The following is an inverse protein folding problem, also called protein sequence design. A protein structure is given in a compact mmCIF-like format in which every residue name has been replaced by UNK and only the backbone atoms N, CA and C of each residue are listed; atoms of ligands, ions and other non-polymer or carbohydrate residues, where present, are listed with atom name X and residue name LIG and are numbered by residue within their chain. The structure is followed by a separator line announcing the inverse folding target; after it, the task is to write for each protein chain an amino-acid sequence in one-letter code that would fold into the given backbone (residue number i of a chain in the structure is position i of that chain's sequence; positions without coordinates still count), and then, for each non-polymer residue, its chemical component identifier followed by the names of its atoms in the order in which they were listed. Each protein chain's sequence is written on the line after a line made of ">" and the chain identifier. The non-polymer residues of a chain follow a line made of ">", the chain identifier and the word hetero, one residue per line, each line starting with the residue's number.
data_IF_831091627994
#
_entry.id   IF_831091627994
#
_cell.length_a   1.000
_cell.length_b   1.000
_cell.length_c   1.000
_cell.angle_alpha   90.00
_cell.angle_beta   90.00
_cell.angle_gamma   90.00
#
_symmetry.space_group_name_H-M   'P 1'
#
loop_
_entity.id
_entity.type
_entity.pdbx_description
1 polymer ?
#
# COMPACT_ATOMS: atom_id res chain seq x y z
N UNK A 1 -8.57 18.06 -5.71
CA UNK A 1 -7.44 17.12 -5.26
C UNK A 1 -7.24 16.19 -7.12
N UNK A 2 -8.38 15.90 -7.80
CA UNK A 2 -8.48 15.39 -8.84
C UNK A 2 -8.64 16.20 -9.53
N UNK A 3 -7.36 16.14 -10.74
CA UNK A 3 -6.80 17.09 -12.12
C UNK A 3 -8.28 16.85 -12.97
N UNK A 4 -8.38 16.03 -13.31
CA UNK A 4 -9.03 14.96 -14.69
C UNK A 4 -10.20 13.98 -14.53
N UNK A 5 -11.56 13.90 -14.76
CA UNK A 5 -12.17 12.51 -14.41
C UNK A 5 -12.48 12.24 -16.36
N UNK A 6 -12.47 11.42 -16.63
CA UNK A 6 -13.09 10.47 -18.03
C UNK A 6 -13.93 9.40 -17.58
N UNK A 7 -14.87 9.76 -18.12
CA UNK A 7 -15.86 8.38 -18.40
C UNK A 7 -15.07 7.18 -19.16
N UNK A 8 -15.42 5.93 -18.59
CA UNK A 8 -14.73 4.61 -18.98
C UNK A 8 -15.84 3.61 -19.30
N UNK A 9 -15.42 3.08 -20.42
CA UNK A 9 -16.58 2.10 -20.58
C UNK A 9 -16.29 0.65 -20.08
N UNK A 10 -14.36 0.22 -20.61
CA UNK A 10 -14.21 -0.85 -20.30
C UNK A 10 -12.96 -0.47 -19.55
N UNK A 11 -13.16 -0.76 -17.75
CA UNK A 11 -11.62 -0.68 -16.94
C UNK A 11 -10.76 -1.77 -17.58
N UNK A 12 -10.81 -2.65 -18.30
CA UNK A 12 -9.41 -3.55 -18.17
C UNK A 12 -8.62 -3.49 -19.44
N UNK A 13 -9.45 -2.30 -20.45
CA UNK A 13 -8.58 -1.88 -21.52
C UNK A 13 -7.76 -1.02 -20.92
N UNK A 14 -8.91 0.02 -20.59
CA UNK A 14 -8.28 1.59 -20.31
C UNK A 14 -6.78 1.14 -19.48
N UNK A 15 -7.55 0.80 -18.02
CA UNK A 15 -6.42 0.65 -17.31
C UNK A 15 -5.06 0.23 -17.62
N UNK A 16 -4.77 -0.88 -18.27
CA UNK A 16 -3.48 -1.47 -19.21
C UNK A 16 -2.75 -0.13 -19.98
N UNK A 17 -3.81 0.61 -21.18
CA UNK A 17 -3.34 1.90 -21.42
C UNK A 17 -2.80 3.13 -20.64
N UNK A 18 -3.89 3.32 -19.66
CA UNK A 18 -3.57 4.56 -18.69
C UNK A 18 -2.09 4.41 -17.59
N UNK A 19 -1.69 3.24 -17.55
CA UNK A 19 -1.00 2.77 -16.01
C UNK A 19 0.63 3.27 -17.07
N UNK A 20 0.65 3.50 -18.66
CA UNK A 20 2.14 3.63 -19.04
C UNK A 20 1.96 5.32 -18.76
N UNK A 21 0.77 5.89 -18.55
CA UNK A 21 1.06 7.78 -18.19
C UNK A 21 1.74 7.89 -16.63
N UNK A 22 2.20 7.00 -15.96
CA UNK A 22 2.58 6.78 -14.46
C UNK A 22 1.90 7.62 -13.54
N UNK A 23 0.85 7.97 -13.80
CA UNK A 23 -0.38 8.59 -12.96
C UNK A 23 -0.76 7.89 -12.03
N UNK A 24 -1.56 8.58 -11.28
CA UNK A 24 -2.18 7.83 -9.99
C UNK A 24 -4.28 7.95 -10.11
N UNK A 25 -4.50 6.71 -10.18
CA UNK A 25 -5.35 6.58 -11.37
C UNK A 25 -6.76 5.84 -10.53
N UNK A 26 -7.93 6.45 -9.80
CA UNK A 26 -8.59 5.70 -9.46
C UNK A 26 -10.05 5.46 -10.28
N UNK A 27 -10.31 4.45 -10.16
CA UNK A 27 -11.62 3.63 -10.96
C UNK A 27 -12.81 3.95 -9.95
N UNK A 28 -13.82 4.37 -9.97
CA UNK A 28 -14.59 4.56 -9.27
C UNK A 28 -16.19 3.99 -9.85
N UNK A 29 -17.16 3.48 -9.60
CA UNK A 29 -18.64 3.11 -10.28
C UNK A 29 -19.14 3.98 -9.45
N UNK A 30 -19.98 4.87 -10.10
CA UNK A 30 -20.46 6.02 -9.65
C UNK A 30 -22.11 5.86 -10.04
N UNK A 31 -23.11 5.77 -8.76
CA UNK A 31 -24.54 5.25 -8.68
C UNK A 31 -25.09 6.59 -8.57
N UNK A 32 -26.44 6.76 -9.06
CA UNK A 32 -27.27 7.88 -8.83
C UNK A 32 -28.85 7.27 -8.98
N UNK A 33 -29.63 7.56 -8.11
CA UNK A 33 -30.90 6.96 -8.23
C UNK A 33 -31.92 7.31 -9.39
N UNK A 34 -32.10 6.64 -10.16
CA UNK A 34 -33.29 7.07 -11.37
C UNK A 34 -32.28 6.98 -12.66
N UNK A 35 -30.91 6.86 -12.47
CA UNK A 35 -29.86 6.54 -14.02
C UNK A 35 -29.08 5.53 -13.60
N UNK A 36 -28.63 5.55 -15.31
CA UNK A 36 -27.60 4.34 -15.52
C UNK A 36 -26.22 4.56 -14.53
N UNK A 37 -26.08 3.58 -14.00
CA UNK A 37 -24.21 3.57 -13.27
C UNK A 37 -23.28 3.86 -14.37
N UNK A 38 -22.28 4.71 -14.12
CA UNK A 38 -21.54 5.19 -14.80
C UNK A 38 -20.16 5.00 -13.92
N UNK A 39 -19.02 4.10 -14.79
CA UNK A 39 -17.74 4.30 -14.53
C UNK A 39 -16.74 5.47 -15.15
N UNK A 40 -15.92 6.03 -13.91
CA UNK A 40 -14.87 7.27 -14.30
C UNK A 40 -13.46 6.87 -14.01
N UNK A 41 -12.77 6.89 -14.61
CA UNK A 41 -11.18 7.09 -14.11
C UNK A 41 -11.01 8.53 -13.73
N UNK A 42 -10.40 8.70 -12.66
CA UNK A 42 -10.06 10.18 -11.80
C UNK A 42 -8.41 9.97 -11.59
N UNK A 43 -7.65 10.94 -12.12
CA UNK A 43 -6.52 11.11 -12.14
C UNK A 43 -6.37 11.85 -11.08
N UNK A 44 -5.49 11.78 -9.77
CA UNK A 44 -5.08 12.34 -8.79
C UNK A 44 -3.73 13.11 -8.61
N UNK A 45 -3.68 14.49 -8.75
CA UNK A 45 -2.30 14.96 -8.94
C UNK A 45 -1.52 15.63 -7.74
N UNK A 46 -2.08 15.76 -6.46
CA UNK A 46 -1.94 16.31 -5.33
C UNK A 46 -2.86 15.56 -4.34
N UNK A 47 -2.09 15.85 -2.79
CA UNK A 47 -2.62 15.16 -1.78
C UNK A 47 -2.35 13.97 -1.12
N UNK A 48 -3.02 13.26 -0.30
CA UNK A 48 -2.45 12.44 0.10
C UNK A 48 -3.24 10.88 0.23
N UNK A 49 -2.46 9.81 -0.56
CA UNK A 49 -3.63 8.33 -0.78
C UNK A 49 -4.05 7.57 -0.27
N UNK A 50 -3.21 8.05 1.18
CA UNK A 50 -3.31 6.64 2.48
C UNK A 50 -4.63 6.51 2.76
N UNK A 51 -5.54 7.11 2.12
CA UNK A 51 -7.28 6.66 2.41
C UNK A 51 -7.46 6.38 1.55
N UNK A 52 -7.21 6.07 0.38
CA UNK A 52 -7.64 5.70 -0.84
C UNK A 52 -7.68 4.19 -1.07
N UNK A 53 -8.71 3.50 -1.19
CA UNK A 53 -8.73 2.24 -0.84
C UNK A 53 -9.84 1.23 -1.54
N UNK A 54 -9.56 0.31 -1.88
CA UNK A 54 -10.88 -0.22 -2.96
C UNK A 54 -11.46 -0.66 -2.18
N UNK A 55 -13.36 -0.06 -2.33
CA UNK A 55 -14.38 -0.75 -1.69
C UNK A 55 -14.89 0.90 -0.88
N UNK A 56 -14.00 2.30 -0.64
CA UNK A 56 -14.15 2.85 0.01
C UNK A 56 -14.98 3.82 -1.13
N UNK A 57 -16.16 4.71 -0.05
CA UNK A 57 -17.15 5.21 -0.89
C UNK A 57 -16.86 6.68 -0.70
N UNK A 58 -17.10 7.46 -1.40
CA UNK A 58 -16.82 9.28 -2.24
C UNK A 58 -18.19 9.69 -2.95
N UNK A 59 -18.27 10.51 -2.64
CA UNK A 59 -19.45 11.57 -3.74
C UNK A 59 -18.56 12.13 -5.29
N UNK A 60 -19.12 11.90 -6.40
CA UNK A 60 -18.52 12.79 -7.13
C UNK A 60 -19.77 13.52 -7.93
N UNK A 61 -19.07 14.68 -7.91
CA UNK A 61 -19.86 16.08 -8.76
C UNK A 61 -19.33 15.72 -10.60
N UNK A 62 -20.63 15.86 -11.07
CA UNK A 62 -20.47 15.69 -12.55
C UNK A 62 -20.75 17.25 -13.16
N UNK A 63 -20.30 17.44 -14.11
CA UNK A 63 -20.63 19.16 -14.52
C UNK A 63 -21.55 20.07 -14.26
N UNK A 64 -22.73 19.10 -14.34
CA UNK A 64 -23.95 19.43 -14.08
C UNK A 64 -24.13 20.02 -12.63
N UNK A 65 -22.84 19.86 -11.62
CA UNK A 65 -23.48 19.65 -9.94
C UNK A 65 -24.13 18.85 -9.30
N UNK A 66 -24.64 17.21 -9.98
CA UNK A 66 -25.05 16.73 -9.68
C UNK A 66 -24.33 15.21 -8.99
N UNK A 67 -25.01 14.73 -7.48
CA UNK A 67 -23.92 13.92 -6.97
C UNK A 67 -24.18 12.49 -7.36
N UNK A 68 -23.47 12.23 -7.20
CA UNK A 68 -23.27 10.67 -7.77
C UNK A 68 -22.18 10.06 -6.61
N UNK A 69 -22.92 8.72 -5.68
CA UNK A 69 -22.21 8.07 -4.87
C UNK A 69 -21.18 7.24 -5.98
N UNK A 70 -19.95 7.54 -5.20
CA UNK A 70 -18.57 6.92 -6.18
C UNK A 70 -17.98 5.75 -5.50
N UNK A 71 -18.03 4.43 -5.40
CA UNK A 71 -17.15 3.38 -5.15
C UNK A 71 -15.92 3.03 -5.93
N UNK A 72 -14.71 3.06 -5.11
CA UNK A 72 -13.79 2.92 -5.36
C UNK A 72 -13.58 1.34 -6.08
N UNK A 73 -13.31 1.33 -7.33
CA UNK A 73 -13.11 -0.31 -7.69
C UNK A 73 -11.85 -1.08 -8.23
N UNK A 74 -10.95 0.13 -8.31
CA UNK A 74 -9.59 -0.09 -8.84
C UNK A 74 -8.49 1.06 -8.65
N UNK A 75 -7.68 0.66 -8.18
CA UNK A 75 -6.50 1.92 -7.92
C UNK A 75 -5.27 1.52 -8.95
N UNK A 76 -4.62 2.69 -9.58
CA UNK A 76 -3.27 2.18 -10.00
C UNK A 76 -2.37 2.77 -9.25
N UNK A 77 -1.63 2.38 -8.33
CA UNK A 77 -0.59 2.99 -7.29
C UNK A 77 0.39 3.35 -7.75
N UNK A 78 0.28 4.73 -8.25
CA UNK A 78 1.69 5.51 -8.64
C UNK A 78 2.04 6.66 -7.71
N UNK A 79 3.09 7.23 -7.24
CA UNK A 79 3.74 8.44 -6.70
C UNK A 79 3.20 9.64 -7.19
N UNK A 80 2.07 10.26 -5.83
CA UNK A 80 1.14 11.68 -6.59
C UNK A 80 2.29 13.03 -6.26
N UNK A 81 3.45 12.68 -5.36
CA UNK A 81 4.34 13.46 -5.00
C UNK A 81 5.59 13.56 -4.20
N UNK A 82 6.58 13.92 -4.37
CA UNK A 82 8.08 13.15 -3.62
C UNK A 82 7.94 13.25 -2.05
N UNK A 83 7.06 13.97 -1.37
CA UNK A 83 6.94 13.75 -0.03
C UNK A 83 6.61 12.41 0.37
N UNK A 84 5.13 12.22 -0.75
CA UNK A 84 4.45 10.59 -0.32
C UNK A 84 6.00 9.37 -0.35
N UNK A 85 6.05 9.87 -1.56
CA UNK A 85 7.72 8.67 -1.78
C UNK A 85 8.88 8.59 -0.50
N UNK A 86 8.98 9.43 -0.34
CA UNK A 86 9.77 9.88 1.35
C UNK A 86 9.35 8.66 2.37
N UNK A 87 8.06 9.29 2.72
CA UNK A 87 7.77 8.33 3.74
C UNK A 87 7.16 7.15 3.54
N UNK A 88 7.42 6.46 1.66
CA UNK A 88 6.39 5.44 1.46
C UNK A 88 7.07 4.17 2.29
N UNK A 89 7.95 4.35 2.70
CA UNK A 89 9.03 2.84 2.69
C UNK A 89 8.80 2.55 4.31
N UNK A 90 8.23 3.65 4.76
CA UNK A 90 8.27 3.58 6.45
C UNK A 90 6.74 3.30 6.67
N UNK A 91 5.92 3.80 5.65
CA UNK A 91 4.45 3.02 6.10
C UNK A 91 4.49 1.57 5.67
N UNK A 92 5.11 1.18 4.39
CA UNK A 92 4.95 -0.15 4.05
C UNK A 92 5.36 -1.13 5.56
N UNK A 93 6.44 -0.51 6.06
CA UNK A 93 7.12 -1.07 6.83
C UNK A 93 5.85 -1.29 8.59
N UNK A 94 5.12 -0.34 8.69
CA UNK A 94 4.72 -0.09 9.70
C UNK A 94 2.72 -0.85 9.34
N UNK A 95 2.27 -1.08 7.97
CA UNK A 95 1.45 -1.90 7.75
C UNK A 95 1.51 -3.10 7.39
N UNK A 96 3.01 -3.54 7.16
CA UNK A 96 3.27 -4.87 7.27
C UNK A 96 3.71 -5.59 9.21
N UNK A 97 3.78 -4.48 10.03
CA UNK A 97 4.27 -5.11 11.12
C UNK A 97 2.36 -5.27 11.61
N UNK A 98 1.61 -4.06 11.15
CA UNK A 98 0.20 -4.17 11.68
C UNK A 98 -0.45 -5.30 11.07
N UNK A 99 -0.44 -5.89 10.00
CA UNK A 99 -0.84 -7.13 9.87
C UNK A 99 -0.17 -8.20 10.38
N UNK A 100 1.01 -8.49 10.57
CA UNK A 100 1.42 -9.52 11.35
C UNK A 100 1.09 -9.56 12.39
N UNK A 101 0.68 -8.64 13.39
CA UNK A 101 0.13 -8.65 14.39
C UNK A 101 -1.38 -8.57 14.42
N UNK A 102 -1.99 -8.32 13.63
CA UNK A 102 -3.49 -9.15 13.16
C UNK A 102 -3.60 -10.27 12.91
N UNK A 103 -2.77 -10.34 12.72
CA UNK A 103 -3.16 -12.35 11.76
C UNK A 103 -2.61 -12.80 13.20
N UNK A 104 -1.57 -12.61 14.20
CA UNK A 104 -1.18 -13.26 15.76
C UNK A 104 -2.24 -12.99 16.66
N UNK A 105 -3.42 -12.13 16.68
CA UNK A 105 -4.38 -12.18 17.31
C UNK A 105 -5.53 -12.58 16.54
N UNK A 106 -5.40 -12.82 15.25
CA UNK A 106 -7.05 -13.45 14.96
C UNK A 106 -7.02 -15.20 15.12
N UNK A 107 -5.14 -15.62 14.89
CA UNK A 107 -5.01 -16.87 15.22
C UNK A 107 -5.20 -17.44 17.04
N UNK A 108 -5.13 -16.00 17.83
CA UNK A 108 -4.97 -16.65 18.92
C UNK A 108 -6.66 -16.49 19.21
N UNK A 109 -7.50 -15.57 18.66
CA UNK A 109 -8.91 -15.63 19.01
C UNK A 109 -9.55 -16.72 18.60
N UNK A 110 -9.17 -17.59 17.63
CA UNK A 110 -9.47 -18.89 17.01
C UNK A 110 -9.66 -19.77 18.17
N UNK A 111 -7.90 -19.98 18.58
CA UNK A 111 -7.70 -20.91 19.34
C UNK A 111 -8.06 -21.20 21.23
N UNK A 112 -8.62 -19.69 21.44
CA UNK A 112 -9.60 -19.21 22.56
C UNK A 112 -10.68 -19.63 22.17
N UNK A 113 -10.90 -19.45 21.31
CA UNK A 113 -13.09 -19.62 20.96
C UNK A 113 -12.93 -21.34 20.88
N UNK A 114 -12.25 -21.39 20.24
CA UNK A 114 -12.37 -23.35 20.31
C UNK A 114 -12.14 -24.21 21.78
N UNK A 115 -11.24 -23.58 22.49
CA UNK A 115 -11.48 -23.99 23.57
C UNK A 115 -12.44 -23.79 24.75
N UNK A 116 -13.76 -22.74 24.44
CA UNK A 116 -14.77 -22.28 25.33
C UNK A 116 -15.75 -23.20 24.79
N UNK A 117 -15.91 -23.06 23.63
CA UNK A 117 -16.92 -24.34 23.29
C UNK A 117 -17.26 -26.07 23.31
N UNK A 118 -15.82 -26.17 23.72
CA UNK A 118 -15.41 -27.89 24.43
C UNK A 118 -15.79 -28.23 25.71
N UNK A 119 -16.16 -27.24 26.68
CA UNK A 119 -16.32 -26.90 27.86
C UNK A 119 -15.33 -28.36 28.98
N UNK A 120 -14.13 -28.96 28.36
CA UNK A 120 -12.88 -29.27 29.27
C UNK A 120 -12.12 -28.68 29.92
N UNK A 121 -12.16 -28.63 31.11
CA UNK A 121 -10.75 -28.06 32.11
C UNK A 121 -10.17 -28.81 31.52
N UNK A 122 -8.39 -28.12 31.00
CA UNK A 122 -7.78 -28.82 30.35
C UNK A 122 -6.87 -29.36 31.82
N UNK A 123 -6.76 -29.99 32.24
CA UNK A 123 -5.90 -30.71 32.57
C UNK A 123 -4.40 -30.66 31.70
N UNK A 124 -3.54 -30.38 32.35
CA UNK A 124 -1.75 -30.60 31.63
C UNK A 124 -1.40 -31.67 31.47
N UNK A 125 -1.14 -32.24 30.76
CA UNK A 125 -0.78 -33.55 30.19
C UNK A 125 -0.10 -33.44 29.10
N UNK A 126 0.88 -33.85 28.89
CA UNK A 126 2.01 -33.75 28.07
C UNK A 126 1.78 -34.02 26.18
N UNK A 127 2.69 -33.47 25.39
CA UNK A 127 2.79 -34.39 24.42
C UNK A 127 1.62 -34.33 22.98
N UNK A 128 1.71 -33.22 22.43
CA UNK A 128 1.44 -33.95 20.98
C UNK A 128 2.58 -32.86 20.17
N UNK A 129 3.74 -33.44 20.39
CA UNK A 129 5.35 -32.80 19.64
C UNK A 129 5.17 -32.73 18.42
N UNK A 130 4.27 -31.67 16.95
CA UNK A 130 4.44 -31.75 15.80
C UNK A 130 5.72 -31.62 15.78
N UNK A 131 6.19 -32.70 15.32
CA UNK A 131 7.75 -33.15 14.90
C UNK A 131 8.18 -31.43 13.91
N UNK A 132 8.39 -30.21 14.87
CA UNK A 132 9.09 -29.06 14.08
C UNK A 132 10.93 -29.77 13.94
N UNK A 133 10.79 -29.82 12.39
CA UNK A 133 11.88 -30.33 11.89
C UNK A 133 12.97 -29.13 11.99
N UNK A 134 13.79 -30.26 13.08
CA UNK A 134 15.04 -28.91 13.53
C UNK A 134 16.04 -28.36 13.22
N UNK A 135 16.15 -29.05 11.96
CA UNK A 135 16.21 -28.35 10.36
C UNK A 135 16.09 -26.93 10.21
N UNK A 136 14.42 -26.92 10.34
CA UNK A 136 13.29 -25.79 10.25
C UNK A 136 13.99 -24.28 11.34
N UNK A 137 13.88 -25.07 12.73
CA UNK A 137 14.22 -24.56 14.26
C UNK A 137 15.87 -23.87 13.84
N UNK A 138 16.62 -24.55 13.62
CA UNK A 138 17.85 -24.08 13.52
C UNK A 138 18.29 -22.91 12.16
N UNK A 139 17.63 -23.50 10.66
CA UNK A 139 17.63 -22.21 9.82
C UNK A 139 16.47 -20.69 10.25
N UNK A 140 15.90 -21.13 11.39
CA UNK A 140 15.16 -19.83 11.31
C UNK A 140 15.80 -19.42 13.06
N UNK A 141 16.26 -19.87 13.51
CA UNK A 141 17.53 -19.08 14.38
C UNK A 141 18.83 -18.39 13.81
N UNK A 142 19.42 -19.11 13.05
CA UNK A 142 20.57 -18.65 12.02
C UNK A 142 19.98 -17.30 11.26
N UNK A 143 19.01 -17.69 10.69
CA UNK A 143 18.11 -16.27 10.15
C UNK A 143 18.07 -15.12 11.24
N UNK A 144 17.59 -15.48 12.17
CA UNK A 144 17.09 -14.12 13.31
C UNK A 144 18.32 -13.99 13.89
N UNK A 145 19.03 -14.67 14.23
CA UNK A 145 20.72 -14.42 14.66
C UNK A 145 21.27 -13.42 13.90
N UNK A 146 21.60 -13.87 12.20
CA UNK A 146 22.00 -12.83 11.51
C UNK A 146 21.38 -11.79 11.12
N UNK A 147 20.03 -11.52 11.13
CA UNK A 147 19.50 -9.70 11.59
C UNK A 147 19.47 -9.01 12.89
N UNK A 148 19.79 -9.62 13.69
CA UNK A 148 20.25 -9.31 14.78
C UNK A 148 21.73 -8.82 15.09
N UNK A 149 22.77 -9.69 14.51
CA UNK A 149 23.91 -9.13 14.74
C UNK A 149 24.03 -8.06 13.48
N UNK A 150 23.34 -7.74 12.10
CA UNK A 150 23.26 -7.03 11.15
C UNK A 150 22.83 -5.90 12.03
N UNK A 151 21.78 -5.94 12.70
CA UNK A 151 20.95 -4.57 13.17
C UNK A 151 22.03 -4.14 14.33
N UNK A 152 22.49 -5.34 15.26
CA UNK A 152 23.47 -4.57 16.69
C UNK A 152 25.05 -4.09 16.06
N UNK A 153 25.49 -4.03 14.45
CA UNK A 153 26.55 -3.42 14.04
C UNK A 153 26.16 -2.17 13.38
N UNK A 154 24.36 -2.09 12.99
CA UNK A 154 24.36 -0.51 12.86
C UNK A 154 24.10 0.46 14.00
N UNK A 155 23.43 -0.25 14.88
CA UNK A 155 23.24 0.31 16.28
C UNK A 155 24.63 0.92 16.93
N UNK A 156 26.01 -0.49 16.49
CA UNK A 156 27.06 0.06 17.36
C UNK A 156 27.80 1.35 16.57
N UNK A 157 27.95 1.28 14.69
CA UNK A 157 28.54 1.77 14.14
C UNK A 157 27.50 3.35 14.52
N UNK A 158 26.48 3.75 14.94
CA UNK A 158 25.63 4.92 14.80
C UNK A 158 25.80 5.40 16.50
N UNK A 159 25.64 4.80 17.57
CA UNK A 159 26.30 4.91 18.78
C UNK A 159 27.60 5.65 18.71
N UNK A 160 28.13 4.54 18.32
CA UNK A 160 29.99 5.16 17.97
C UNK A 160 29.88 6.46 17.68
N UNK A 161 28.79 7.28 16.55
CA UNK A 161 29.56 8.62 16.19
C UNK A 161 29.19 9.73 17.07
N UNK A 162 28.75 8.97 18.62
CA UNK A 162 28.90 9.93 19.79
C UNK A 162 28.24 11.60 19.20
N UNK A 163 28.90 12.58 19.12
CA UNK A 163 27.99 14.27 19.10
C UNK A 163 27.75 14.07 17.72
N UNK A 164 27.78 13.40 16.57
CA UNK A 164 27.50 13.05 15.41
C UNK A 164 26.51 12.05 15.45
N UNK A 165 26.08 11.80 16.42
CA UNK A 165 25.10 10.79 16.46
C UNK A 165 23.14 11.40 15.70
N UNK A 166 22.94 12.61 15.56
CA UNK A 166 21.85 13.16 14.88
C UNK A 166 22.03 12.69 13.43
N UNK A 167 23.20 13.20 12.94
CA UNK A 167 23.63 13.43 11.44
C UNK A 167 23.60 11.73 11.03
N UNK A 168 23.94 10.75 11.78
CA UNK A 168 23.83 8.87 11.58
C UNK A 168 22.38 8.91 11.45
N UNK A 169 21.87 9.27 12.36
CA UNK A 169 20.33 8.78 12.26
C UNK A 169 19.27 9.02 10.92
N UNK A 170 20.17 10.80 10.12
CA UNK A 170 19.50 11.46 9.45
C UNK A 170 20.06 10.82 8.03
N UNK A 171 21.27 10.08 7.78
CA UNK A 171 22.04 9.38 7.17
C UNK A 171 21.31 8.11 7.33
N UNK A 172 20.75 7.19 8.05
CA UNK A 172 19.96 5.98 7.95
C UNK A 172 18.81 6.36 6.95
N UNK A 173 17.98 7.48 7.77
CA UNK A 173 16.54 7.82 6.80
C UNK A 173 16.79 7.89 6.10
N UNK A 174 17.63 8.74 5.09
CA UNK A 174 18.09 9.05 3.96
C UNK A 174 18.57 7.70 2.59
N UNK A 175 19.12 7.02 3.42
CA UNK A 175 19.71 5.47 3.01
C UNK A 175 19.02 5.08 2.36
N UNK A 176 17.35 5.06 3.45
CA UNK A 176 16.51 4.17 3.04
C UNK A 176 15.75 4.70 2.11
N UNK A 177 15.35 5.99 1.93
CA UNK A 177 14.58 7.24 1.42
C UNK A 177 14.59 7.52 0.13
N UNK A 178 16.30 7.66 -0.33
CA UNK A 178 16.92 8.44 -1.55
C UNK A 178 16.13 7.52 -3.01
N UNK A 179 15.96 5.32 -2.52
CA UNK A 179 16.01 5.16 -3.47
C UNK A 179 14.23 5.47 -4.19
N UNK A 180 14.01 5.39 -2.87
CA UNK A 180 11.74 5.64 -3.36
C UNK A 180 11.60 6.80 -3.72
N UNK A 181 12.25 8.05 -3.30
CA UNK A 181 12.27 9.47 -4.07
C UNK A 181 12.46 9.44 -5.23
N UNK A 182 14.03 8.89 -5.59
CA UNK A 182 14.50 8.98 -6.85
C UNK A 182 13.99 8.27 -7.86
N UNK A 183 13.13 7.40 -8.12
CA UNK A 183 12.50 6.41 -8.40
C UNK A 183 10.95 7.29 -8.47
N UNK A 184 10.57 7.88 -7.28
CA UNK A 184 9.15 8.74 -7.56
C UNK A 184 9.48 9.80 -8.47
N UNK A 185 10.68 10.58 -8.22
CA UNK A 185 11.09 11.80 -9.31
C UNK A 185 10.99 11.71 -10.95
N UNK A 186 11.60 10.27 -11.25
CA UNK A 186 11.85 9.91 -12.26
C UNK A 186 10.52 9.81 -12.87
N UNK A 187 8.96 8.94 -12.24
CA UNK A 187 8.11 8.62 -12.88
C UNK A 187 7.04 10.01 -12.63
N UNK A 188 7.28 11.17 -12.11
CA UNK A 188 6.91 12.31 -11.76
C UNK A 188 7.04 13.03 -13.19
N UNK A 189 8.34 13.06 -13.29
CA UNK A 189 8.69 13.66 -14.68
C UNK A 189 8.66 13.00 -15.54
N UNK A 190 7.84 11.75 -15.83
CA UNK A 190 7.39 11.39 -17.09
C UNK A 190 6.05 10.93 -17.13
N UNK A 191 5.28 11.65 -16.03
CA UNK A 191 4.12 11.55 -15.82
C UNK A 191 3.65 12.14 -17.63
N UNK A 192 2.40 11.44 -18.44
CA UNK A 192 1.89 11.80 -19.06
C UNK A 192 0.21 11.85 -19.05
N UNK A 193 -0.35 12.46 -19.90
CA UNK A 193 -2.04 12.47 -19.53
C UNK A 193 -2.14 12.09 -21.06
N UNK A 194 -1.42 11.58 -21.75
CA UNK A 194 -1.89 11.19 -23.34
C UNK A 194 -2.10 9.39 -23.24
N UNK A 195 -1.78 8.41 -22.39
CA UNK A 195 -2.10 7.27 -22.49
C UNK A 195 -3.91 6.93 -21.44
N UNK A 196 -4.07 8.34 -21.01
CA UNK A 196 -5.46 8.26 -20.30
C UNK A 196 -6.44 8.51 -21.16
N UNK A 197 -6.00 9.30 -21.99
CA UNK A 197 -7.26 9.74 -23.18
C UNK A 197 -7.03 9.04 -24.15
N UNK A 198 -6.12 8.69 -24.34
CA UNK A 198 -6.34 7.14 -25.75
C UNK A 198 -6.75 6.06 -25.35
N UNK A 199 -6.56 5.71 -24.09
CA UNK A 199 -7.90 4.53 -23.70
C UNK A 199 -9.13 4.67 -23.51
N UNK A 200 -9.29 6.13 -23.55
CA UNK A 200 -10.72 5.99 -23.99
C UNK A 200 -10.75 6.45 -25.07
N UNK A 201 -10.43 6.11 -26.05
CA UNK A 201 -10.07 6.22 -28.19
C UNK A 201 -10.41 7.72 -28.06
N UNK A 202 -9.39 8.63 -27.50
CA UNK A 202 -9.38 9.81 -28.02
C UNK A 202 -7.90 10.05 -28.78
N UNK A 203 -7.75 10.17 -29.93
CA UNK A 203 -6.85 10.13 -30.56
C UNK A 203 -6.05 11.62 -30.00
N UNK A 204 -4.85 11.61 -29.31
CA UNK A 204 -4.13 12.98 -29.02
C UNK A 204 -3.26 13.18 -30.32
N UNK A 205 -3.32 13.76 -31.24
CA UNK A 205 -2.79 14.52 -32.39
C UNK A 205 -1.60 14.98 -31.66
N UNK A 206 -0.25 14.30 -31.80
CA UNK A 206 0.95 15.50 -31.25
C UNK A 206 1.64 15.79 -32.58
#
# INVERSE_FOLDING_TARGET
>A
MCTLCVKVEDVAKHSAMASLGYGYLLYCNCTRKGETPITIAAMVTAGDSDNLIVGRNGIFYDNFGREWNANITKIIDNPIGIAQAFFSPYKRIIKWASQQISKQAADTDKTVTSNITDGKMVKKTDADKKKIDIGTVAALGVAIGGITTAFGMVLEAVFGLGYWLPLGVVGILLAISLPSVFIAWLKLRMRNLAPLLDGNGWAVNC
#
